data_IF_991328197428
#
_entry.id   IF_991328197428
#
_cell.length_a   1.000
_cell.length_b   1.000
_cell.length_c   1.000
_cell.angle_alpha   90.00
_cell.angle_beta   90.00
_cell.angle_gamma   90.00
#
_symmetry.space_group_name_H-M   'P 1'
#
loop_
_entity.id
_entity.type
_entity.pdbx_description
1 polymer ?
#
# COMPACT_ATOMS: atom_id res chain seq x y z
N UNK A 1 -17.77 -0.55 -59.14
CA UNK A 1 -17.86 -1.70 -57.70
C UNK A 1 -16.63 -2.30 -57.23
N UNK A 2 -15.73 -1.51 -56.68
CA UNK A 2 -15.24 -2.14 -55.52
C UNK A 2 -14.05 -1.11 -54.97
N UNK A 3 -14.89 -0.45 -54.67
CA UNK A 3 -13.69 0.89 -53.13
C UNK A 3 -12.87 -0.12 -51.94
N UNK A 4 -11.77 0.21 -52.82
CA UNK A 4 -10.84 -0.15 -51.53
C UNK A 4 -10.42 1.05 -50.77
N UNK A 5 -10.91 0.45 -49.20
CA UNK A 5 -11.34 1.22 -47.82
C UNK A 5 -9.39 1.80 -47.64
N UNK A 6 -8.93 2.58 -47.43
CA UNK A 6 -7.94 3.46 -46.81
C UNK A 6 -8.29 2.72 -45.24
N UNK A 7 -7.04 1.31 -44.53
CA UNK A 7 -7.69 1.41 -43.50
C UNK A 7 -6.71 2.60 -42.60
N UNK A 8 -7.46 3.39 -41.73
CA UNK A 8 -7.35 4.66 -41.01
C UNK A 8 -6.43 3.89 -40.05
N UNK A 9 -5.33 3.48 -39.57
CA UNK A 9 -5.21 3.50 -38.24
C UNK A 9 -5.11 4.58 -36.97
N UNK A 10 -5.92 4.65 -36.84
CA UNK A 10 -6.71 5.88 -35.60
C UNK A 10 -5.30 5.22 -34.51
N UNK A 11 -4.72 6.43 -34.47
CA UNK A 11 -3.44 6.01 -33.39
C UNK A 11 -4.23 6.63 -32.18
N UNK A 12 -4.92 5.75 -31.34
CA UNK A 12 -5.59 6.24 -29.72
C UNK A 12 -4.04 7.07 -29.50
N UNK A 13 -4.38 8.11 -28.68
CA UNK A 13 -3.50 9.12 -28.13
C UNK A 13 -3.71 8.45 -26.70
N UNK A 14 -2.89 7.12 -26.38
CA UNK A 14 -2.67 6.57 -25.02
C UNK A 14 -2.21 7.68 -24.75
N UNK A 15 -3.03 7.87 -23.22
CA UNK A 15 -2.31 7.77 -22.11
C UNK A 15 -1.29 7.14 -21.41
N UNK A 16 0.40 7.76 -21.20
CA UNK A 16 0.81 6.78 -20.58
C UNK A 16 0.18 5.82 -19.48
N UNK A 17 0.56 4.22 -19.90
CA UNK A 17 0.01 3.11 -18.52
C UNK A 17 0.59 4.42 -17.09
N UNK A 18 -0.13 4.96 -15.93
CA UNK A 18 -0.01 5.23 -14.49
C UNK A 18 0.89 4.14 -13.86
N UNK A 19 1.85 4.02 -12.94
CA UNK A 19 2.32 3.37 -12.40
C UNK A 19 1.95 3.71 -11.19
N UNK A 20 1.53 2.34 -10.28
CA UNK A 20 1.00 2.36 -9.17
C UNK A 20 1.84 1.65 -7.68
N UNK A 21 1.79 2.57 -7.06
CA UNK A 21 2.53 2.18 -5.53
C UNK A 21 2.84 0.70 -5.25
N UNK A 22 1.94 0.04 -5.45
CA UNK A 22 1.89 -1.67 -5.99
C UNK A 22 2.45 -2.00 -6.96
N UNK A 23 2.13 -1.64 -7.84
CA UNK A 23 3.60 -1.76 -8.77
C UNK A 23 4.58 -1.55 -8.91
N UNK A 24 5.26 -0.78 -8.06
CA UNK A 24 6.50 0.14 -7.50
C UNK A 24 6.82 -1.14 -6.06
N UNK A 25 6.24 -1.93 -5.28
CA UNK A 25 6.27 -2.56 -4.48
C UNK A 25 6.69 -3.82 -5.42
N UNK A 26 5.83 -4.21 -6.44
CA UNK A 26 6.36 -5.03 -7.09
C UNK A 26 7.33 -5.15 -7.48
N UNK A 27 7.89 -4.32 -8.11
CA UNK A 27 9.16 -3.89 -8.87
C UNK A 27 10.38 -3.92 -8.51
N UNK A 28 10.00 -3.47 -6.54
CA UNK A 28 11.32 -3.76 -6.18
C UNK A 28 11.37 -5.02 -5.13
N UNK A 29 10.60 -6.00 -5.04
CA UNK A 29 10.41 -7.28 -4.81
C UNK A 29 11.08 -8.07 -6.20
N UNK A 30 10.40 -7.99 -7.67
CA UNK A 30 10.81 -8.80 -8.30
C UNK A 30 10.66 -7.86 -9.86
N UNK A 31 12.11 -7.59 -10.97
CA UNK A 31 11.08 -6.82 -11.71
C UNK A 31 10.56 -7.78 -13.05
N UNK A 32 11.06 -9.11 -12.77
CA UNK A 32 10.17 -10.29 -13.39
C UNK A 32 8.78 -10.46 -13.36
N UNK A 33 8.60 -10.23 -11.76
CA UNK A 33 7.18 -10.22 -11.23
C UNK A 33 6.55 -8.94 -11.99
N UNK A 34 6.81 -8.07 -11.58
CA UNK A 34 5.92 -6.73 -11.98
C UNK A 34 5.66 -6.64 -13.80
N UNK A 35 6.70 -7.35 -14.85
CA UNK A 35 6.34 -7.29 -16.21
C UNK A 35 5.34 -8.52 -16.03
N UNK A 36 5.34 -9.41 -15.80
CA UNK A 36 4.17 -10.65 -15.64
C UNK A 36 2.85 -10.01 -15.30
N UNK A 37 2.39 -9.16 -14.11
CA UNK A 37 1.77 -8.67 -13.32
C UNK A 37 0.88 -7.39 -13.86
N UNK A 38 2.13 -6.27 -13.96
CA UNK A 38 1.76 -4.79 -14.26
C UNK A 38 2.00 -4.66 -16.10
N UNK A 39 2.90 -5.38 -16.88
CA UNK A 39 2.83 -5.28 -17.86
C UNK A 39 2.37 -6.31 -19.39
N UNK A 40 2.36 -7.35 -18.93
CA UNK A 40 1.59 -8.57 -19.41
C UNK A 40 -0.05 -8.92 -19.06
N UNK A 41 -0.27 -8.06 -17.48
CA UNK A 41 -1.52 -8.80 -17.12
C UNK A 41 -2.00 -9.75 -16.85
N UNK A 42 -1.25 -10.88 -16.29
CA UNK A 42 -0.88 -11.83 -16.03
C UNK A 42 -1.29 -12.53 -14.46
N UNK A 43 -1.66 -11.28 -13.95
CA UNK A 43 -2.15 -10.95 -12.64
C UNK A 43 -3.25 -11.70 -12.22
N UNK A 44 -3.71 -12.98 -11.23
CA UNK A 44 -5.04 -12.85 -10.78
C UNK A 44 -5.12 -12.38 -10.11
N UNK A 45 -6.88 -11.84 -9.96
CA UNK A 45 -7.12 -11.00 -8.55
C UNK A 45 -7.85 -11.83 -7.59
N UNK A 46 -6.62 -13.04 -7.35
CA UNK A 46 -6.98 -13.70 -6.15
C UNK A 46 -6.27 -13.38 -4.98
N UNK A 47 -7.30 -11.85 -4.23
CA UNK A 47 -7.08 -11.35 -2.99
C UNK A 47 -7.11 -12.96 -1.74
N UNK A 48 -6.48 -12.43 -1.08
CA UNK A 48 -6.47 -13.80 0.06
C UNK A 48 -7.22 -13.53 0.64
N UNK A 49 -7.76 -14.31 1.64
CA UNK A 49 -9.07 -14.35 2.29
C UNK A 49 -9.26 -13.45 3.14
N UNK A 50 -7.52 -12.99 4.03
CA UNK A 50 -7.45 -12.24 5.15
C UNK A 50 -7.87 -10.96 4.12
N UNK A 51 -6.96 -10.44 3.18
CA UNK A 51 -7.47 -8.99 2.30
C UNK A 51 -8.56 -8.73 1.87
N UNK A 52 -9.71 -9.85 1.81
CA UNK A 52 -10.62 -9.49 1.21
C UNK A 52 -11.54 -9.32 2.63
N UNK A 53 -11.40 -9.97 3.93
CA UNK A 53 -12.18 -9.79 4.97
C UNK A 53 -11.60 -8.32 5.27
N UNK A 54 -10.47 -7.79 5.43
CA UNK A 54 -10.24 -6.40 5.56
C UNK A 54 -10.43 -5.59 4.97
N UNK A 55 -10.74 -5.41 3.50
CA UNK A 55 -11.83 -4.78 2.88
C UNK A 55 -12.84 -4.75 3.25
N UNK A 56 -13.83 -5.83 3.58
CA UNK A 56 -15.08 -5.83 4.11
C UNK A 56 -15.31 -4.42 5.48
N UNK A 57 -14.09 -4.54 6.71
CA UNK A 57 -13.94 -4.01 7.68
C UNK A 57 -13.68 -2.19 6.86
N UNK A 58 -12.88 -1.98 5.84
CA UNK A 58 -12.37 -0.91 5.29
C UNK A 58 -13.29 -0.20 4.83
N UNK A 59 -14.11 -1.07 3.73
CA UNK A 59 -15.40 -0.48 3.11
C UNK A 59 -16.51 0.28 4.46
N UNK A 60 -16.43 -0.75 5.20
CA UNK A 60 -17.67 -0.41 6.32
C UNK A 60 -17.22 0.98 7.11
N UNK A 61 -16.01 1.01 7.52
CA UNK A 61 -15.46 1.94 8.43
C UNK A 61 -16.01 3.41 7.60
N UNK A 62 -15.50 2.99 5.99
CA UNK A 62 -15.68 4.29 5.06
C UNK A 62 -16.71 4.84 4.87
N UNK A 63 -18.09 3.92 5.05
CA UNK A 63 -18.92 4.40 4.91
C UNK A 63 -20.06 4.89 5.91
N UNK A 64 -19.45 4.15 7.25
CA UNK A 64 -19.55 4.83 8.53
C UNK A 64 -19.04 6.21 8.49
N UNK A 65 -18.16 6.39 8.04
CA UNK A 65 -17.72 8.10 8.40
C UNK A 65 -18.19 9.19 7.13
N UNK A 66 -18.77 8.43 6.05
CA UNK A 66 -19.76 9.14 5.36
C UNK A 66 -20.91 9.54 5.67
N UNK A 67 -21.51 9.09 6.62
CA UNK A 67 -23.16 9.54 7.13
C UNK A 67 -22.93 10.68 7.84
N UNK A 68 -21.52 11.05 7.91
CA UNK A 68 -21.29 12.61 9.03
C UNK A 68 -21.70 12.27 10.41
N UNK A 69 -21.79 11.40 11.00
CA UNK A 69 -21.98 11.04 12.52
C UNK A 69 -20.66 11.10 13.03
N UNK A 70 -20.39 12.26 14.42
CA UNK A 70 -19.27 12.46 15.15
C UNK A 70 -18.90 11.65 16.30
N UNK A 71 -20.11 11.07 16.77
CA UNK A 71 -20.30 10.38 18.43
C UNK A 71 -19.97 9.12 18.22
N UNK A 72 -18.83 8.69 18.75
CA UNK A 72 -18.51 7.24 18.94
C UNK A 72 -19.86 5.91 18.69
N UNK A 73 -21.35 6.03 19.67
CA UNK A 73 -21.87 5.17 19.74
C UNK A 73 -22.57 5.35 17.87
N UNK A 74 -22.96 6.16 17.19
CA UNK A 74 -23.69 6.47 16.28
C UNK A 74 -22.92 5.72 15.12
N UNK A 75 -21.08 6.18 15.15
CA UNK A 75 -20.51 5.64 13.97
C UNK A 75 -20.38 4.18 13.97
N UNK A 76 -20.55 3.77 15.42
CA UNK A 76 -19.74 2.46 15.44
C UNK A 76 -21.04 1.55 14.67
N UNK A 77 -22.34 1.82 15.56
CA UNK A 77 -23.68 1.37 14.64
C UNK A 77 -23.46 1.66 13.58
N UNK A 78 -23.36 2.94 12.64
CA UNK A 78 -23.29 2.86 11.48
C UNK A 78 -22.29 1.90 10.85
N UNK A 79 -20.76 1.62 11.16
CA UNK A 79 -19.94 1.41 10.79
C UNK A 79 -20.30 -0.89 10.73
N UNK A 80 -21.50 -1.11 12.08
CA UNK A 80 -21.67 -2.58 12.50
C UNK A 80 -22.49 -3.02 11.24
N UNK A 81 -23.69 -2.08 11.16
CA UNK A 81 -24.54 -2.12 10.08
C UNK A 81 -24.15 -2.86 8.72
N UNK A 82 -23.77 -1.16 8.22
CA UNK A 82 -22.46 -1.71 7.57
C UNK A 82 -22.04 -3.05 7.24
N UNK A 83 -20.99 -3.33 7.64
CA UNK A 83 -20.31 -4.38 7.57
C UNK A 83 -21.17 -5.83 7.69
N UNK A 84 -22.43 -5.66 8.86
CA UNK A 84 -23.51 -6.99 8.53
C UNK A 84 -23.60 -6.74 7.09
N UNK A 85 -24.30 -6.06 6.51
CA UNK A 85 -24.33 -6.07 5.06
C UNK A 85 -23.43 -6.64 4.23
N UNK A 86 -21.92 -5.92 4.49
CA UNK A 86 -21.13 -6.65 3.07
C UNK A 86 -21.12 -8.27 3.94
N UNK A 87 -20.81 -8.65 5.19
CA UNK A 87 -20.86 -10.00 5.31
C UNK A 87 -21.71 -11.17 4.82
N UNK A 88 -22.99 -10.63 4.83
CA UNK A 88 -24.29 -11.29 3.96
C UNK A 88 -23.77 -11.28 2.69
N UNK A 89 -23.06 -10.46 1.91
CA UNK A 89 -23.36 -10.80 0.63
C UNK A 89 -21.30 -11.42 0.35
N UNK A 90 -20.82 -11.43 1.11
CA UNK A 90 -19.31 -11.72 1.27
C UNK A 90 -19.35 -13.74 1.13
N UNK A 91 -19.16 -13.88 -0.36
CA UNK A 91 -18.94 -15.04 -0.93
C UNK A 91 -17.82 -16.10 -0.25
N UNK A 92 -17.14 -16.35 0.83
CA UNK A 92 -15.99 -17.08 1.02
C UNK A 92 -16.54 -18.67 1.95
N UNK A 93 -15.50 -19.71 1.17
CA UNK A 93 -15.47 -20.71 1.81
C UNK A 93 -14.92 -20.89 2.95
N UNK A 94 -16.32 -21.30 4.33
CA UNK A 94 -15.84 -21.41 5.85
C UNK A 94 -15.66 -23.18 5.51
N UNK A 95 -15.01 -23.30 6.91
CA UNK A 95 -14.87 -24.88 7.14
C UNK A 95 -16.27 -25.42 7.84
N UNK A 96 -17.20 -24.46 8.60
CA UNK A 96 -18.40 -24.46 9.35
C UNK A 96 -18.71 -23.05 9.79
N UNK A 97 -19.82 -23.03 10.16
CA UNK A 97 -20.76 -22.35 10.43
C UNK A 97 -20.21 -21.50 11.57
N UNK A 98 -19.43 -22.29 12.61
CA UNK A 98 -19.06 -21.67 13.81
C UNK A 98 -18.16 -20.83 13.34
N UNK A 99 -16.82 -21.16 12.49
CA UNK A 99 -15.76 -20.48 12.26
C UNK A 99 -16.59 -19.24 11.49
N UNK A 100 -17.80 -19.44 10.25
CA UNK A 100 -17.79 -17.94 9.69
C UNK A 100 -18.29 -17.27 11.20
N UNK A 101 -19.52 -17.74 11.77
CA UNK A 101 -19.28 -16.90 13.45
C UNK A 101 -18.40 -15.96 13.81
N UNK A 102 -17.63 -16.93 13.98
CA UNK A 102 -15.97 -16.13 14.84
C UNK A 102 -15.39 -14.99 14.05
N UNK A 103 -15.10 -15.47 13.06
CA UNK A 103 -14.58 -14.45 11.38
C UNK A 103 -15.71 -13.23 11.48
N UNK A 104 -16.64 -13.16 11.59
CA UNK A 104 -18.12 -11.85 11.72
C UNK A 104 -17.22 -11.03 12.79
N UNK A 105 -17.60 -11.77 14.02
CA UNK A 105 -16.64 -11.48 15.24
C UNK A 105 -16.02 -10.58 15.48
N UNK A 106 -14.82 -11.31 15.15
CA UNK A 106 -13.55 -10.49 14.37
C UNK A 106 -13.59 -9.57 14.27
N UNK A 107 -14.49 -9.14 12.71
CA UNK A 107 -14.20 -8.00 12.44
C UNK A 107 -15.22 -6.79 12.90
N UNK A 108 -16.38 -7.47 13.34
CA UNK A 108 -17.00 -6.75 14.39
C UNK A 108 -16.10 -5.87 15.53
N UNK A 109 -15.24 -6.66 16.19
CA UNK A 109 -14.61 -6.49 17.32
C UNK A 109 -13.46 -5.71 16.51
N UNK A 110 -12.68 -5.34 15.60
CA UNK A 110 -11.98 -5.02 14.46
C UNK A 110 -12.46 -3.84 14.86
N UNK A 111 -14.15 -3.21 14.00
CA UNK A 111 -14.76 -1.78 13.73
C UNK A 111 -14.59 -1.35 15.32
N UNK A 112 -15.33 -2.04 16.21
CA UNK A 112 -15.48 -1.09 17.95
C UNK A 112 -13.94 -0.20 18.03
N UNK A 113 -13.18 -1.49 18.03
CA UNK A 113 -11.67 -0.92 18.54
C UNK A 113 -10.69 0.26 17.55
N UNK A 114 -11.36 0.25 16.12
CA UNK A 114 -11.26 1.44 15.59
C UNK A 114 -12.04 2.69 16.63
N UNK A 115 -12.95 2.20 15.90
CA UNK A 115 -13.87 3.85 16.48
C UNK A 115 -13.69 3.85 18.01
N UNK A 116 -13.10 3.51 19.02
CA UNK A 116 -12.97 3.56 20.78
C UNK A 116 -11.98 3.75 20.40
N UNK A 117 -10.50 3.99 19.29
CA UNK A 117 -9.52 4.39 19.53
C UNK A 117 -9.40 5.76 18.67
N UNK A 118 -9.91 5.55 17.77
CA UNK A 118 -9.74 7.40 16.67
C UNK A 118 -10.85 7.48 15.99
N UNK A 119 -12.13 6.57 15.91
CA UNK A 119 -13.44 6.72 14.67
C UNK A 119 -13.88 8.28 15.06
N UNK A 120 -13.94 8.36 16.54
CA UNK A 120 -15.13 9.82 16.34
C UNK A 120 -13.81 11.06 16.30
N UNK A 121 -12.44 11.67 16.40
CA UNK A 121 -11.70 12.31 16.58
C UNK A 121 -11.57 12.18 14.86
N UNK A 122 -11.65 11.19 14.11
CA UNK A 122 -11.38 11.47 12.81
C UNK A 122 -12.84 12.17 11.96
N UNK A 123 -13.77 11.41 12.20
CA UNK A 123 -15.47 12.19 12.03
C UNK A 123 -15.54 13.20 12.06
N UNK A 124 -14.83 13.75 13.65
CA UNK A 124 -14.91 15.41 13.93
C UNK A 124 -14.15 16.06 12.97
N UNK A 125 -12.88 15.04 12.78
CA UNK A 125 -12.11 16.23 11.76
C UNK A 125 -12.49 16.13 10.30
N UNK A 126 -13.17 15.27 9.87
CA UNK A 126 -14.11 15.26 8.24
C UNK A 126 -15.18 15.84 8.59
N UNK A 127 -15.38 16.54 9.26
CA UNK A 127 -16.90 17.22 9.75
C UNK A 127 -16.09 19.03 9.43
N UNK A 128 -14.70 19.42 10.21
CA UNK A 128 -13.90 20.50 10.37
C UNK A 128 -13.69 20.39 8.70
N UNK A 129 -13.24 19.34 7.90
CA UNK A 129 -12.41 19.48 6.71
C UNK A 129 -13.71 19.85 5.76
N UNK A 130 -15.53 19.34 6.13
CA UNK A 130 -15.95 19.40 4.84
C UNK A 130 -16.71 20.84 5.13
N UNK A 131 -16.62 21.83 6.16
CA UNK A 131 -16.56 22.59 6.81
C UNK A 131 -16.13 23.84 5.96
N UNK A 132 -14.81 23.74 6.00
CA UNK A 132 -13.34 24.15 5.57
C UNK A 132 -13.70 24.53 4.07
N UNK A 133 -13.89 23.06 3.12
CA UNK A 133 -14.29 22.73 1.85
C UNK A 133 -14.93 22.10 1.62
N UNK A 134 -16.15 22.96 1.39
CA UNK A 134 -17.48 22.72 1.23
C UNK A 134 -17.45 21.96 -0.61
N UNK A 135 -17.46 20.51 -0.93
CA UNK A 135 -17.68 20.54 -2.42
C UNK A 135 -16.22 19.25 -2.91
N UNK A 136 -15.60 18.61 -1.45
CA UNK A 136 -14.69 17.66 -2.20
C UNK A 136 -15.13 16.16 -1.45
N UNK A 137 -15.49 15.13 -1.87
CA UNK A 137 -14.70 13.85 -1.80
C UNK A 137 -14.11 13.49 -0.31
N UNK A 138 -14.15 13.50 0.73
CA UNK A 138 -12.94 13.20 1.33
C UNK A 138 -12.81 12.14 2.21
N UNK A 139 -13.52 11.18 1.72
CA UNK A 139 -13.98 9.74 2.31
C UNK A 139 -14.05 8.91 0.74
N UNK A 140 -13.27 7.89 0.99
CA UNK A 140 -13.45 6.56 -0.01
C UNK A 140 -12.91 5.70 -0.29
N UNK A 141 -12.69 4.54 0.17
CA UNK A 141 -12.23 3.73 0.12
C UNK A 141 -11.60 3.77 -1.42
N UNK A 142 -9.96 3.45 -1.25
CA UNK A 142 -9.04 3.74 -2.27
C UNK A 142 -9.41 5.10 -2.76
N UNK A 143 -9.54 6.09 -2.62
CA UNK A 143 -9.41 7.06 -2.61
C UNK A 143 -7.84 7.59 -3.46
N UNK A 144 -7.80 7.64 -4.89
CA UNK A 144 -6.79 7.82 -5.34
C UNK A 144 -6.03 9.42 -5.52
N UNK A 145 -4.88 9.02 -4.71
CA UNK A 145 -3.82 10.61 -4.98
C UNK A 145 -2.62 10.33 -5.77
N UNK A 146 -2.33 11.06 -6.21
CA UNK A 146 -0.87 10.70 -7.68
C UNK A 146 -0.08 11.91 -7.03
N UNK A 147 1.29 11.89 -7.47
CA UNK A 147 2.33 12.50 -7.73
C UNK A 147 3.36 12.44 -8.98
N UNK A 148 3.67 13.66 -9.50
CA UNK A 148 4.64 13.30 -10.60
C UNK A 148 6.01 13.72 -10.39
N UNK A 149 6.22 12.80 -11.15
CA UNK A 149 7.78 12.52 -10.53
C UNK A 149 8.76 12.84 -11.82
N UNK A 150 9.70 14.05 -12.39
CA UNK A 150 10.64 13.97 -12.91
C UNK A 150 11.61 13.06 -12.97
N UNK A 151 11.94 12.55 -14.16
CA UNK A 151 12.95 11.33 -14.29
C UNK A 151 14.40 12.11 -14.28
N UNK A 152 15.65 11.85 -14.13
CA UNK A 152 16.70 12.11 -14.28
C UNK A 152 17.01 11.73 -15.63
N UNK A 153 17.77 12.57 -16.31
CA UNK A 153 18.26 12.24 -17.81
C UNK A 153 18.84 10.47 -17.68
N UNK A 154 18.96 10.40 -19.15
CA UNK A 154 19.68 8.99 -19.50
C UNK A 154 21.37 9.13 -19.34
N UNK A 155 21.81 8.30 -18.44
CA UNK A 155 22.99 8.06 -17.95
C UNK A 155 23.82 7.95 -19.49
N UNK A 156 23.39 7.15 -20.40
CA UNK A 156 23.50 6.59 -21.08
C UNK A 156 23.88 7.87 -22.97
N UNK A 157 23.84 9.15 -22.90
CA UNK A 157 24.18 9.91 -24.15
C UNK A 157 23.40 9.10 -25.26
N UNK A 158 22.56 8.29 -24.96
CA UNK A 158 21.59 8.20 -26.27
C UNK A 158 20.48 9.12 -26.41
N UNK A 159 19.78 9.37 -27.96
CA UNK A 159 18.51 9.87 -27.86
C UNK A 159 17.36 9.42 -26.54
N UNK A 160 17.36 10.56 -26.04
CA UNK A 160 16.41 10.58 -25.05
C UNK A 160 14.86 10.16 -25.94
N UNK A 161 14.23 8.78 -25.69
CA UNK A 161 12.84 8.74 -26.34
C UNK A 161 11.56 8.72 -25.05
N UNK A 162 12.08 8.41 -23.91
CA UNK A 162 11.68 8.45 -23.08
C UNK A 162 10.58 9.75 -22.30
N UNK A 163 9.39 9.47 -21.57
CA UNK A 163 8.66 10.56 -20.87
C UNK A 163 9.55 11.54 -19.76
N UNK A 164 9.83 13.00 -19.55
CA UNK A 164 10.51 13.25 -18.66
C UNK A 164 10.06 13.80 -17.48
N UNK A 165 8.59 13.25 -17.55
CA UNK A 165 7.84 13.23 -16.20
C UNK A 165 6.82 11.74 -16.27
N UNK A 166 6.65 11.01 -15.14
CA UNK A 166 5.47 10.08 -14.80
C UNK A 166 4.73 10.33 -13.65
N UNK A 167 3.36 10.40 -13.97
CA UNK A 167 2.12 9.69 -12.80
C UNK A 167 2.37 8.72 -12.12
N UNK A 168 2.58 8.97 -10.69
CA UNK A 168 2.73 7.47 -9.76
C UNK A 168 1.07 8.06 -9.10
N UNK A 169 0.43 6.97 -8.87
CA UNK A 169 -0.64 6.49 -8.24
C UNK A 169 -0.74 6.22 -7.01
N UNK A 170 -1.55 6.69 -6.01
CA UNK A 170 -1.22 5.78 -4.79
C UNK A 170 -2.66 6.19 -4.07
N UNK A 171 -3.07 5.50 -3.15
CA UNK A 171 -4.00 5.46 -2.59
C UNK A 171 -4.47 5.62 -0.47
N UNK A 172 -5.22 6.54 -0.12
CA UNK A 172 -6.24 6.66 0.86
C UNK A 172 -7.49 6.21 0.95
N UNK A 173 -7.82 5.95 2.25
CA UNK A 173 -9.47 5.72 2.47
C UNK A 173 -10.29 6.84 2.84
N UNK A 174 -9.39 7.98 2.98
CA UNK A 174 -9.95 9.25 3.94
C UNK A 174 -8.81 10.53 4.01
N UNK A 175 -9.38 11.67 3.98
CA UNK A 175 -8.54 12.82 4.57
C UNK A 175 -9.47 13.26 5.92
N UNK A 176 -8.60 13.51 6.76
CA UNK A 176 -9.35 14.81 7.75
C UNK A 176 -8.34 16.26 7.84
N UNK A 177 -8.88 16.45 8.75
CA UNK A 177 -8.61 18.21 9.29
C UNK A 177 -8.15 17.85 10.46
N UNK A 178 -6.72 17.84 11.19
CA UNK A 178 -6.16 17.89 12.49
C UNK A 178 -5.55 19.08 12.55
N UNK A 179 -6.25 20.12 13.47
CA UNK A 179 -5.97 21.47 13.55
C UNK A 179 -5.40 21.95 12.26
N UNK A 180 -4.46 22.26 12.21
CA UNK A 180 -3.15 22.81 10.74
C UNK A 180 -2.70 21.59 10.38
N UNK A 181 -2.90 20.57 10.20
CA UNK A 181 -2.72 19.25 9.54
C UNK A 181 -4.09 18.68 8.68
N UNK A 182 -3.31 18.86 7.55
CA UNK A 182 -4.38 18.02 6.63
C UNK A 182 -3.80 16.30 6.48
N UNK A 183 -4.46 15.30 7.36
CA UNK A 183 -4.34 14.47 7.43
C UNK A 183 -4.76 13.16 6.44
N UNK A 184 -3.82 12.33 5.39
CA UNK A 184 -4.16 11.22 4.88
C UNK A 184 -4.43 9.93 5.69
N UNK A 185 -5.43 9.13 5.59
CA UNK A 185 -5.26 7.64 5.93
C UNK A 185 -5.46 6.71 5.22
N UNK A 186 -4.68 5.41 5.34
CA UNK A 186 -5.26 4.47 4.61
C UNK A 186 -4.97 3.47 6.20
N UNK A 187 -5.91 2.52 5.65
CA UNK A 187 -6.53 1.63 6.43
C UNK A 187 -6.19 -0.13 5.84
N UNK A 188 -5.07 -0.29 6.60
CA UNK A 188 -4.49 -1.82 6.15
C UNK A 188 -4.40 -3.10 7.12
N UNK A 189 -4.25 -4.33 5.90
CA UNK A 189 -4.04 -5.45 6.89
C UNK A 189 -3.26 -5.33 8.01
N UNK A 190 -2.05 -5.47 7.90
CA UNK A 190 -0.80 -5.25 8.53
C UNK A 190 0.56 -3.92 8.13
N UNK A 191 1.31 -3.63 9.46
CA UNK A 191 2.15 -2.79 9.08
C UNK A 191 3.44 -3.73 8.48
N UNK A 192 3.56 -4.67 8.35
CA UNK A 192 4.58 -5.74 8.49
C UNK A 192 5.55 -5.35 7.29
N UNK A 193 4.67 -4.26 6.25
CA UNK A 193 5.12 -3.76 4.64
C UNK A 193 6.38 -2.58 5.68
N UNK A 194 6.25 -2.20 6.48
CA UNK A 194 7.23 -1.30 7.45
C UNK A 194 8.36 -1.41 7.64
N UNK A 195 8.19 -2.92 7.79
CA UNK A 195 9.45 -3.80 8.52
C UNK A 195 10.20 -3.01 9.55
N UNK A 196 11.59 -2.57 9.94
CA UNK A 196 12.24 -2.14 10.93
C UNK A 196 11.95 -0.13 11.18
N UNK A 197 11.11 -0.01 10.12
CA UNK A 197 10.65 1.57 9.89
C UNK A 197 9.46 1.96 11.00
N UNK A 198 8.49 0.62 11.38
CA UNK A 198 7.84 1.12 12.21
C UNK A 198 7.97 0.85 13.93
N UNK A 199 8.99 0.85 14.30
CA UNK A 199 9.34 0.93 15.43
C UNK A 199 10.70 2.31 15.74
N UNK A 200 10.30 2.96 14.40
CA UNK A 200 11.71 4.19 14.75
C UNK A 200 10.73 5.70 14.73
N UNK A 201 10.74 6.42 16.14
CA UNK A 201 10.03 7.37 16.20
C UNK A 201 10.76 8.98 16.32
N UNK A 202 11.42 8.68 16.00
CA UNK A 202 13.06 9.53 15.40
C UNK A 202 13.73 8.67 14.32
N UNK A 203 14.60 9.62 13.67
CA UNK A 203 15.54 9.71 12.30
C UNK A 203 16.70 10.40 12.49
N UNK A 204 17.14 10.53 13.92
CA UNK A 204 18.58 11.23 14.26
C UNK A 204 19.59 10.40 13.98
N UNK A 205 20.79 10.72 13.77
CA UNK A 205 22.29 10.42 14.12
C UNK A 205 22.52 9.24 12.66
N UNK A 206 23.30 8.59 12.66
CA UNK A 206 23.72 7.43 11.66
C UNK A 206 22.55 6.78 10.89
N UNK A 207 21.31 6.92 11.00
CA UNK A 207 20.32 6.49 9.76
C UNK A 207 20.54 6.99 8.41
N UNK A 208 20.68 7.75 8.08
CA UNK A 208 21.12 8.46 7.25
C UNK A 208 22.01 8.08 6.34
N UNK A 209 23.55 7.69 7.05
CA UNK A 209 24.34 7.28 5.77
C UNK A 209 24.45 5.70 5.91
N UNK A 210 23.38 5.00 6.73
CA UNK A 210 22.58 3.46 6.21
C UNK A 210 21.50 3.59 4.93
N UNK A 211 21.26 4.83 4.47
CA UNK A 211 20.03 4.70 4.09
C UNK A 211 20.27 4.64 2.37
N UNK A 212 21.39 5.35 2.20
CA UNK A 212 21.67 4.82 0.83
C UNK A 212 22.12 3.30 0.61
N UNK A 213 22.71 2.95 1.05
CA UNK A 213 22.78 1.55 0.91
C UNK A 213 21.47 0.48 1.26
N UNK A 214 20.25 1.07 1.83
CA UNK A 214 19.20 0.21 1.90
C UNK A 214 18.48 0.91 0.80
N UNK A 215 18.69 1.58 -0.10
CA UNK A 215 18.34 1.62 -1.11
C UNK A 215 18.98 1.30 -2.58
N UNK A 216 19.99 0.57 -2.60
CA UNK A 216 20.93 -0.68 -3.40
C UNK A 216 20.17 -2.08 -3.31
N UNK A 217 19.58 -2.30 -4.36
CA UNK A 217 19.14 -3.59 -5.01
C UNK A 217 20.08 -4.71 -4.82
N UNK A 218 21.59 -3.81 -4.64
CA UNK A 218 22.88 -5.20 -4.64
C UNK A 218 22.94 -5.18 -3.20
N UNK A 219 22.89 -4.81 -2.48
CA UNK A 219 23.28 -4.63 -0.89
C UNK A 219 22.57 -5.34 -0.15
N UNK A 220 22.88 -5.97 0.84
CA UNK A 220 22.41 -7.16 1.50
C UNK A 220 21.32 -6.68 2.86
N UNK A 221 21.34 -4.68 2.84
CA UNK A 221 20.45 -3.89 4.08
C UNK A 221 19.39 -4.28 2.94
N UNK A 222 18.98 -3.81 1.91
CA UNK A 222 17.72 -3.98 0.63
C UNK A 222 16.66 -4.37 1.44
N UNK A 223 15.61 -3.64 2.05
CA UNK A 223 14.31 -4.22 1.97
C UNK A 223 13.42 -4.10 1.55
N UNK A 224 12.55 -4.85 0.40
CA UNK A 224 11.43 -4.12 -0.61
C UNK A 224 10.72 -3.48 0.31
N UNK A 225 10.37 -4.11 1.31
CA UNK A 225 9.15 -3.23 1.91
C UNK A 225 8.92 -1.78 2.24
N UNK A 226 9.82 -2.06 3.52
CA UNK A 226 10.71 -0.55 4.05
C UNK A 226 10.67 0.71 2.72
N UNK A 227 11.38 -0.14 1.80
CA UNK A 227 11.30 0.84 0.33
C UNK A 227 10.02 1.24 -0.35
N UNK A 228 9.51 0.49 -0.84
CA UNK A 228 8.28 0.66 -0.86
C UNK A 228 7.48 1.37 -0.18
N UNK A 229 7.04 1.72 1.14
CA UNK A 229 6.51 1.93 2.12
C UNK A 229 7.04 3.80 2.01
N UNK A 230 8.45 3.79 2.16
CA UNK A 230 9.11 5.25 1.98
C UNK A 230 8.58 5.72 0.34
N UNK A 231 8.47 5.14 -0.70
CA UNK A 231 7.84 5.72 -2.17
C UNK A 231 6.25 6.07 -1.86
N UNK A 232 5.77 5.06 -0.85
CA UNK A 232 3.85 5.41 -1.04
C UNK A 232 4.00 6.63 -0.51
N UNK A 233 4.89 6.93 0.76
CA UNK A 233 4.36 7.64 1.47
C UNK A 233 4.98 9.30 0.98
N UNK A 234 6.25 8.90 0.22
CA UNK A 234 6.39 10.25 -0.78
C UNK A 234 5.28 10.85 -1.81
N UNK A 235 4.55 9.60 -2.51
CA UNK A 235 4.18 9.87 -3.68
C UNK A 235 2.58 10.49 -2.59
N UNK A 236 1.72 9.64 -1.26
CA UNK A 236 0.93 10.33 -1.56
C UNK A 236 1.08 11.49 -0.42
N UNK A 237 2.37 11.87 0.06
CA UNK A 237 2.28 13.41 0.23
C UNK A 237 2.70 14.61 -0.43
N UNK A 238 2.69 14.10 -1.69
CA UNK A 238 2.57 15.24 -2.46
C UNK A 238 0.99 15.02 -3.19
N UNK A 239 0.63 13.80 -3.23
CA UNK A 239 -0.38 14.01 -3.54
C UNK A 239 -1.65 15.13 -2.61
N UNK A 240 -1.14 14.66 -1.09
CA UNK A 240 -2.07 15.36 -0.62
C UNK A 240 -1.80 16.80 -0.62
N UNK A 241 -0.73 17.11 -0.58
CA UNK A 241 -0.13 18.32 -1.35
C UNK A 241 -1.05 19.24 -2.50
N UNK A 242 -1.47 18.52 -3.16
CA UNK A 242 -2.10 18.53 -4.51
C UNK A 242 -3.69 18.39 -4.33
N UNK A 243 -3.98 17.37 -2.91
CA UNK A 243 -5.16 17.99 -2.59
C UNK A 243 -5.21 18.70 -1.76
N UNK A 244 -4.66 19.34 -0.94
CA UNK A 244 -4.85 20.52 0.47
C UNK A 244 -4.76 21.80 -0.63
N UNK A 245 -3.91 22.02 -1.98
CA UNK A 245 -3.75 23.40 -2.95
C UNK A 245 -5.16 23.35 -3.78
N UNK A 246 -5.85 22.56 -3.79
CA UNK A 246 -7.11 22.25 -4.84
C UNK A 246 -7.93 22.61 -3.93
N UNK A 247 -8.11 22.09 -2.29
CA UNK A 247 -9.38 22.66 -1.48
C UNK A 247 -8.94 24.07 -1.21
N UNK A 248 -8.11 24.64 -1.15
CA UNK A 248 -7.93 26.27 -1.04
C UNK A 248 -7.61 26.14 0.95
N UNK A 249 -6.57 24.83 1.57
CA UNK A 249 -6.31 24.66 2.37
C UNK A 249 -4.84 25.37 2.95
N UNK A 250 -4.36 26.24 2.12
CA UNK A 250 -3.01 26.82 2.11
C UNK A 250 -2.45 27.32 3.05
N UNK A 251 -1.33 26.89 3.83
CA UNK A 251 -0.77 27.04 5.59
C UNK A 251 -1.01 26.01 6.01
N UNK A 252 -2.15 24.53 5.28
CA UNK A 252 -1.69 23.05 5.90
C UNK A 252 -0.42 22.68 5.97
N UNK A 253 -0.05 21.72 6.81
CA UNK A 253 0.61 21.12 6.79
C UNK A 253 -0.05 19.52 6.44
N UNK A 254 0.81 18.73 5.78
CA UNK A 254 -0.13 17.25 4.91
C UNK A 254 0.78 15.76 5.70
N UNK A 255 -0.31 15.26 6.66
CA UNK A 255 0.65 13.60 6.92
C UNK A 255 -0.17 12.52 6.22
N UNK A 256 0.38 11.96 6.33
CA UNK A 256 0.37 10.35 6.23
C UNK A 256 0.04 9.46 7.25
N UNK A 257 -0.76 8.80 7.54
CA UNK A 257 -1.24 8.25 8.57
C UNK A 257 -1.58 6.54 8.13
N UNK A 258 -0.93 5.28 8.76
CA UNK A 258 -1.50 4.03 8.38
C UNK A 258 -1.93 3.05 9.36
N UNK A 259 -3.17 2.27 9.44
CA UNK A 259 -3.64 1.90 10.16
C UNK A 259 -3.80 0.86 10.09
N UNK A 260 -3.28 -0.16 10.83
CA UNK A 260 -4.18 -2.13 10.99
C UNK A 260 -4.81 -1.98 11.26
N UNK A 261 -5.95 -3.32 10.48
CA UNK A 261 -6.83 -3.51 10.93
C UNK A 261 -7.06 -4.82 11.56
N UNK A 262 -5.84 -5.70 10.57
CA UNK A 262 -5.94 -7.08 10.96
C UNK A 262 -4.31 -7.52 11.60
N UNK A 263 -3.27 -6.63 12.22
CA UNK A 263 -2.44 -7.25 12.42
C UNK A 263 -2.52 -7.86 13.73
N UNK A 264 -2.23 -9.26 13.31
CA UNK A 264 -1.83 -10.39 14.65
C UNK A 264 -0.45 -10.33 14.83
N UNK A 265 0.58 -9.71 13.65
CA UNK A 265 1.79 -9.87 13.79
C UNK A 265 2.32 -10.68 14.85
N UNK A 266 2.31 -12.07 14.95
CA UNK A 266 3.15 -12.40 16.14
C UNK A 266 2.63 -13.05 17.60
N UNK A 267 1.74 -12.99 17.52
CA UNK A 267 0.94 -12.73 19.21
C UNK A 267 0.50 -14.16 19.29
N UNK A 268 0.46 -14.88 18.27
CA UNK A 268 -0.24 -16.38 18.15
C UNK A 268 1.06 -17.08 18.72
N UNK A 269 1.38 -17.91 19.63
CA UNK A 269 1.64 -18.74 20.08
C UNK A 269 3.46 -18.64 20.48
N UNK A 270 4.45 -18.60 21.34
CA UNK A 270 5.37 -19.47 21.52
C UNK A 270 5.05 -20.75 21.48
N UNK A 271 5.84 -21.04 20.13
CA UNK A 271 6.11 -22.97 20.15
C UNK A 271 7.26 -22.77 20.89
N UNK A 272 7.73 -22.88 21.83
CA UNK A 272 8.68 -23.23 22.90
C UNK A 272 7.94 -24.78 23.36
N UNK A 273 8.34 -25.57 22.75
CA UNK A 273 9.10 -26.80 23.08
C UNK A 273 7.91 -27.21 24.31
N UNK A 274 6.57 -27.75 24.44
CA UNK A 274 6.57 -28.62 25.58
C UNK A 274 5.40 -28.79 26.66
N UNK A 275 4.72 -27.41 26.42
CA UNK A 275 3.39 -26.90 27.23
C UNK A 275 2.51 -26.31 26.47
N UNK A 276 1.24 -26.91 26.19
CA UNK A 276 -0.02 -26.66 26.10
C UNK A 276 -0.29 -26.29 27.33
N UNK A 277 -1.03 -25.05 27.75
CA UNK A 277 -1.91 -24.24 28.70
C UNK A 277 -3.05 -24.29 27.85
N UNK A 278 -4.16 -25.13 28.17
CA UNK A 278 -5.23 -25.19 27.39
C UNK A 278 -5.96 -23.87 28.43
N UNK A 279 -6.04 -23.15 28.31
CA UNK A 279 -7.06 -21.75 28.87
C UNK A 279 -6.40 -20.52 27.84
N UNK A 280 -7.13 -20.50 26.97
CA UNK A 280 -7.45 -19.13 26.15
C UNK A 280 -8.58 -18.75 26.46
N UNK A 281 -8.79 -17.36 27.41
CA UNK A 281 -9.92 -16.73 27.53
C UNK A 281 -10.35 -15.85 26.22
N UNK A 282 -11.60 -15.79 26.19
CA UNK A 282 -11.91 -15.30 24.86
C UNK A 282 -11.66 -13.24 24.71
N UNK A 283 -11.08 -12.81 25.69
CA UNK A 283 -10.01 -11.51 25.83
C UNK A 283 -8.66 -11.94 24.63
N UNK A 284 -8.45 -13.15 24.93
CA UNK A 284 -6.80 -13.45 24.16
C UNK A 284 -6.81 -13.30 23.06
N UNK A 285 -8.22 -13.96 22.02
CA UNK A 285 -8.55 -14.10 20.90
C UNK A 285 -9.12 -12.66 20.21
N UNK A 286 -9.38 -11.86 21.08
CA UNK A 286 -10.17 -11.01 20.36
C UNK A 286 -9.89 -9.54 20.75
N UNK A 287 -8.06 -9.27 20.84
CA UNK A 287 -7.32 -8.13 21.04
C UNK A 287 -7.43 -7.74 19.55
N UNK A 288 -8.03 -6.47 18.78
CA UNK A 288 -7.56 -6.09 17.81
C UNK A 288 -6.35 -4.67 18.08
N UNK A 289 -5.22 -4.61 17.45
CA UNK A 289 -4.75 -3.51 17.25
C UNK A 289 -4.74 -2.84 16.61
N UNK A 290 -5.03 -1.64 16.95
CA UNK A 290 -5.03 -0.33 16.07
C UNK A 290 -4.26 0.53 16.87
N UNK A 291 -2.83 0.54 15.96
CA UNK A 291 -1.77 1.70 15.96
C UNK A 291 -1.33 2.46 15.26
N UNK A 292 -1.40 4.13 15.50
CA UNK A 292 -1.60 5.19 14.89
C UNK A 292 0.07 5.75 14.81
N UNK A 293 0.79 5.00 13.38
CA UNK A 293 1.67 5.71 12.88
C UNK A 293 2.09 6.61 11.57
N UNK A 294 2.79 7.52 12.47
CA UNK A 294 3.07 9.16 11.75
C UNK A 294 3.77 9.08 10.99
N UNK A 295 4.20 9.41 9.48
CA UNK A 295 5.34 9.26 9.01
C UNK A 295 5.65 10.78 8.51
N UNK A 296 4.18 11.69 7.89
CA UNK A 296 4.14 12.89 7.81
C UNK A 296 5.92 14.07 8.02
N UNK A 297 5.76 14.20 9.50
CA UNK A 297 6.78 15.17 9.84
C UNK A 297 8.12 14.99 9.71
N UNK A 298 8.66 13.73 9.78
CA UNK A 298 9.91 12.79 9.80
C UNK A 298 10.52 12.91 8.10
N UNK A 299 9.36 13.06 6.94
CA UNK A 299 9.56 12.61 5.97
C UNK A 299 9.77 14.09 5.06
N UNK A 300 9.35 15.02 5.57
CA UNK A 300 9.46 16.71 5.02
C UNK A 300 10.82 17.03 4.64
N UNK A 301 11.48 16.73 5.98
CA UNK A 301 13.38 17.01 5.36
C UNK A 301 14.02 16.09 4.82
N UNK A 302 13.59 15.23 4.32
CA UNK A 302 14.79 14.11 3.41
C UNK A 302 13.72 13.85 2.29
N UNK A 303 12.56 14.25 1.49
CA UNK A 303 11.90 14.30 0.76
C UNK A 303 12.67 14.62 -0.67
N UNK A 304 14.06 14.99 -0.52
CA UNK A 304 14.82 14.66 -1.98
C UNK A 304 15.21 13.48 -2.59
N UNK A 305 16.53 13.03 -1.58
CA UNK A 305 17.01 11.34 -1.74
C UNK A 305 16.02 10.36 -1.85
N UNK A 306 14.96 10.26 -1.42
CA UNK A 306 13.67 9.21 -1.53
C UNK A 306 13.25 9.72 -2.52
N UNK A 307 12.80 11.03 -3.43
CA UNK A 307 11.89 11.29 -4.34
C UNK A 307 13.05 10.94 -5.34
N UNK A 308 14.72 10.75 -5.18
CA UNK A 308 15.48 10.52 -6.50
C UNK A 308 15.91 9.45 -6.77
N UNK A 309 15.64 8.67 -5.65
CA UNK A 309 15.58 7.07 -5.54
C UNK A 309 14.77 6.57 -6.37
N UNK A 310 13.71 7.41 -6.01
CA UNK A 310 11.89 6.51 -6.56
C UNK A 310 12.32 6.89 -8.26
N UNK A 311 12.69 8.66 -9.16
CA UNK A 311 12.64 8.67 -10.08
C UNK A 311 13.77 7.46 -10.75
N UNK A 312 14.61 6.77 -10.09
CA UNK A 312 15.63 6.42 -10.85
C UNK A 312 14.69 4.72 -10.83
N UNK A 313 14.39 5.03 -10.09
CA UNK A 313 13.60 3.05 -9.81
C UNK A 313 12.28 3.87 -11.05
N UNK A 314 11.37 4.28 -11.37
CA UNK A 314 10.61 4.66 -12.09
C UNK A 314 11.46 4.71 -13.73
N UNK A 315 12.30 5.53 -13.49
CA UNK A 315 13.60 5.12 -14.90
C UNK A 315 13.42 3.86 -15.16
N UNK A 316 13.89 3.06 -14.41
CA UNK A 316 14.04 1.69 -14.82
C UNK A 316 12.94 0.96 -15.05
N UNK A 317 11.67 1.70 -14.62
CA UNK A 317 10.70 0.81 -15.03
C UNK A 317 10.40 1.34 -16.71
N UNK A 318 10.40 2.22 -16.96
CA UNK A 318 9.93 2.96 -18.09
C UNK A 318 11.12 2.76 -18.96
N UNK A 319 12.15 2.36 -18.93
CA UNK A 319 13.20 1.69 -19.82
C UNK A 319 12.84 0.64 -19.72
N UNK A 320 11.95 -0.56 -19.48
CA UNK A 320 11.36 -2.08 -19.82
C UNK A 320 12.67 -2.58 -19.10
N UNK A 321 13.46 -2.06 -17.91
CA UNK A 321 14.56 -3.12 -17.33
C UNK A 321 13.84 -4.22 -16.28
N UNK A 322 13.54 -5.24 -16.56
CA UNK A 322 13.13 -6.31 -15.61
C UNK A 322 13.50 -7.59 -15.40
N UNK A 323 14.81 -7.42 -16.07
CA UNK A 323 16.01 -8.60 -15.57
C UNK A 323 15.86 -8.17 -14.10
N UNK A 324 15.44 -9.89 -13.19
CA UNK A 324 15.76 -9.98 -12.27
C UNK A 324 17.23 -10.13 -11.90
N UNK A 325 18.32 -10.63 -11.88
CA UNK A 325 19.81 -11.13 -12.28
C UNK A 325 20.58 -9.32 -12.22
N UNK A 326 19.55 -8.03 -12.58
CA UNK A 326 20.53 -6.77 -12.59
C UNK A 326 20.05 -6.16 -11.52
N UNK A 327 21.12 -5.11 -10.63
CA UNK A 327 22.39 -5.13 -10.78
C UNK A 327 22.65 -7.05 -10.45
N UNK A 328 24.30 -7.13 -10.57
CA UNK A 328 24.59 -8.42 -10.38
C UNK A 328 24.61 -8.17 -8.46
N UNK A 329 24.37 -9.83 -8.22
CA UNK A 329 23.87 -10.12 -6.35
C UNK A 329 22.42 -10.23 -6.59
N UNK A 330 21.57 -9.25 -7.15
CA UNK A 330 20.21 -8.96 -6.56
C UNK A 330 19.59 -10.71 -6.91
N UNK A 331 19.75 -11.24 -7.90
CA UNK A 331 19.42 -12.76 -7.92
C UNK A 331 18.84 -13.38 -6.60
N UNK A 332 20.16 -14.04 -6.19
CA UNK A 332 19.74 -14.94 -4.97
C UNK A 332 18.90 -14.26 -3.90
N UNK A 333 19.01 -13.34 -3.55
CA UNK A 333 17.56 -12.10 -2.96
C UNK A 333 16.56 -13.01 -3.48
N UNK A 334 16.38 -12.49 -4.75
CA UNK A 334 15.27 -12.69 -5.42
C UNK A 334 14.67 -14.06 -5.18
N UNK A 335 15.41 -14.83 -5.56
CA UNK A 335 15.58 -16.57 -5.58
C UNK A 335 14.78 -17.18 -4.18
N UNK A 336 15.87 -16.43 -3.01
CA UNK A 336 15.40 -16.69 -1.89
C UNK A 336 13.94 -16.03 -1.26
N UNK A 337 14.01 -15.18 -1.52
CA UNK A 337 12.82 -14.42 -1.33
C UNK A 337 11.52 -14.17 -1.93
N UNK A 338 11.45 -14.18 -3.25
CA UNK A 338 10.10 -13.82 -4.32
C UNK A 338 9.83 -15.06 -4.52
N UNK A 339 10.61 -15.84 -4.94
CA UNK A 339 10.04 -17.11 -5.96
C UNK A 339 9.41 -18.24 -5.14
N UNK A 340 9.78 -18.49 -4.19
CA UNK A 340 8.92 -19.36 -3.20
C UNK A 340 7.29 -19.16 -3.25
N UNK A 341 7.01 -17.54 -3.07
CA UNK A 341 6.01 -17.48 -3.15
C UNK A 341 5.38 -16.53 -4.46
N UNK A 342 5.68 -16.91 -5.93
CA UNK A 342 5.76 -16.01 -7.15
C UNK A 342 4.94 -17.36 -7.95
N UNK A 343 3.80 -16.46 -7.83
CA UNK A 343 3.09 -17.54 -9.04
C UNK A 343 3.14 -17.99 -10.49
N UNK A 344 4.23 -17.40 -10.84
CA UNK A 344 5.56 -17.38 -12.22
C UNK A 344 5.72 -17.56 -12.33
N UNK A 345 6.61 -18.39 -11.54
CA UNK A 345 8.16 -19.30 -11.41
C UNK A 345 8.15 -20.01 -12.50
N UNK A 346 6.68 -21.02 -12.51
CA UNK A 346 6.74 -22.01 -13.60
C UNK A 346 6.53 -21.08 -15.11
N UNK A 347 6.84 -19.93 -15.62
CA UNK A 347 7.21 -18.65 -16.40
C UNK A 347 8.35 -18.29 -16.27
N UNK A 348 9.57 -18.41 -15.53
CA UNK A 348 10.12 -17.78 -15.56
C UNK A 348 11.25 -18.22 -15.83
N UNK A 349 11.90 -17.41 -16.80
CA UNK A 349 12.95 -18.22 -17.27
C UNK A 349 14.32 -18.30 -16.50
N UNK A 350 14.77 -17.39 -15.82
CA UNK A 350 16.04 -17.19 -14.54
C UNK A 350 15.55 -18.18 -13.63
N UNK A 351 14.12 -18.55 -13.08
CA UNK A 351 14.26 -19.94 -11.78
C UNK A 351 13.97 -20.81 -12.67
N UNK A 352 13.64 -21.07 -13.91
CA UNK A 352 13.57 -22.04 -14.52
C UNK A 352 15.35 -22.68 -15.41
N UNK A 353 16.10 -21.73 -15.24
CA UNK A 353 17.37 -22.08 -15.94
C UNK A 353 18.72 -22.52 -14.61
N UNK A 354 18.06 -21.96 -13.24
CA UNK A 354 18.97 -22.71 -12.05
C UNK A 354 18.05 -23.71 -11.53
N UNK A 355 16.97 -24.17 -11.11
CA UNK A 355 16.57 -25.51 -10.78
C UNK A 355 16.78 -26.48 -12.13
N UNK A 356 17.30 -26.30 -13.24
CA UNK A 356 17.56 -27.16 -13.99
C UNK A 356 19.33 -27.40 -14.67
N UNK A 357 19.32 -26.51 -13.77
CA UNK A 357 21.11 -26.54 -13.77
C UNK A 357 21.51 -27.79 -12.75
N UNK A 358 22.39 -28.29 -13.86
CA UNK A 358 23.19 -29.66 -13.26
C UNK A 358 24.23 -29.49 -12.74
N UNK A 359 24.42 -29.87 -11.51
CA UNK A 359 25.49 -29.54 -10.43
C UNK A 359 26.99 -30.51 -11.11
N UNK A 360 27.92 -29.98 -12.16
CA UNK A 360 29.32 -30.42 -12.75
C UNK A 360 29.66 -30.87 -11.76
#
# INVERSE_FOLDING_TARGET
MSDRAADGRTTASGSAPAITVDGLATYLRCPRRYEFAHVHGLEGKDESPTEARVDLVRRAICDALRTGETGADALEEAARDRLGTLWADHDERFHSLAQRRHERRVLEATVSAYVEAAGADHASGLEALRADAPGGTHVGPNRRVSSTIRLPENDGGGPDLGPEAVTIDASIDYAYANGSELVGVRLEPTLAGLGPIRYRSSWEGAVEELFDEHFDPADDRFEPGPVAALFETSVVLDGLRTLRDRLDLEGRTCRYLRIPLAERSRTSINWVRGTVETSLEPVDVTDAFVDHHAFGMTHERRNPAVRERLARVVRRIVAERFDPTEPAGRWDRVSDRACPNCEYTVCCGEYVAEEVRFDG
#
